data_IF_656232258934
#
_entry.id   IF_656232258934
#
_cell.length_a   1.000
_cell.length_b   1.000
_cell.length_c   1.000
_cell.angle_alpha   90.00
_cell.angle_beta   90.00
_cell.angle_gamma   90.00
#
_symmetry.space_group_name_H-M   'P 1'
#
loop_
_entity.id
_entity.type
_entity.pdbx_description
1 polymer ?
#
# COMPACT_ATOMS: atom_id res chain seq x y z
N UNK A 1 -8.85 52.32 11.53
CA UNK A 1 -7.77 51.58 10.03
C UNK A 1 -7.63 50.09 11.19
N UNK A 2 -8.21 49.16 10.06
CA UNK A 2 -8.63 47.54 10.75
C UNK A 2 -7.80 46.84 9.90
N UNK A 3 -6.28 46.95 10.54
CA UNK A 3 -4.87 45.84 9.52
C UNK A 3 -5.43 44.42 9.44
N UNK A 4 -6.01 44.88 7.85
CA UNK A 4 -6.14 42.86 7.80
C UNK A 4 -4.93 42.28 8.27
N UNK A 5 -4.65 40.90 8.97
CA UNK A 5 -3.77 39.99 9.02
C UNK A 5 -3.83 39.51 7.39
N UNK A 6 -2.84 39.50 6.36
CA UNK A 6 -2.40 38.66 5.93
C UNK A 6 -2.36 37.25 6.14
N UNK A 7 -2.77 36.41 5.81
CA UNK A 7 -2.77 34.84 5.78
C UNK A 7 -1.54 34.54 5.40
N UNK A 8 -0.97 33.63 5.76
CA UNK A 8 0.34 33.15 5.98
C UNK A 8 0.07 32.52 4.75
N UNK A 9 1.26 32.37 3.59
CA UNK A 9 1.16 31.66 2.43
C UNK A 9 0.94 30.40 2.16
N UNK A 10 -0.28 29.59 2.30
CA UNK A 10 -0.11 28.20 2.17
C UNK A 10 1.03 27.60 1.02
N UNK A 11 1.56 26.78 2.33
CA UNK A 11 2.55 26.18 1.17
C UNK A 11 2.04 25.45 0.05
N UNK A 12 2.38 25.79 -0.97
CA UNK A 12 2.47 25.15 -2.43
C UNK A 12 2.44 23.32 -2.13
N UNK A 13 1.75 22.83 -1.96
CA UNK A 13 1.70 21.02 -2.41
C UNK A 13 1.91 20.92 -3.31
N UNK A 14 2.24 20.11 -3.71
CA UNK A 14 2.57 19.18 -5.12
C UNK A 14 1.51 18.68 -6.03
N UNK A 15 1.30 18.95 -7.18
CA UNK A 15 0.02 18.64 -7.49
C UNK A 15 -0.38 17.10 -7.59
N UNK A 16 0.32 15.82 -7.57
CA UNK A 16 -0.11 14.46 -7.14
C UNK A 16 0.90 13.43 -6.63
N UNK A 17 0.91 12.47 -6.01
CA UNK A 17 1.71 11.61 -5.67
C UNK A 17 1.57 10.63 -5.83
N UNK A 18 2.07 9.43 -6.21
CA UNK A 18 1.74 7.50 -6.46
C UNK A 18 2.75 6.89 -5.72
N UNK A 19 1.54 5.91 -5.93
CA UNK A 19 2.23 4.52 -5.01
C UNK A 19 1.60 3.77 -5.32
N UNK A 20 2.24 2.67 -5.26
CA UNK A 20 2.07 0.75 -6.01
C UNK A 20 1.37 0.52 -4.12
N UNK A 21 0.80 0.03 -4.43
CA UNK A 21 -0.71 -1.13 -3.40
C UNK A 21 -0.45 -1.91 -4.03
N UNK A 22 -0.16 -3.40 -3.17
CA UNK A 22 0.21 -4.83 -3.26
C UNK A 22 -1.15 -5.36 -2.56
N UNK A 23 -1.95 -6.02 -3.31
CA UNK A 23 -3.01 -7.06 -2.42
C UNK A 23 -2.52 -8.37 -2.23
N UNK A 24 -2.51 -8.88 -1.25
CA UNK A 24 -2.73 -10.67 -1.33
C UNK A 24 -3.47 -11.32 -2.20
N UNK A 25 -5.07 -10.92 -2.42
CA UNK A 25 -5.74 -11.58 -3.27
C UNK A 25 -6.67 -10.58 -4.05
N UNK A 26 -6.93 -11.42 -5.35
CA UNK A 26 -7.90 -10.38 -5.83
C UNK A 26 -9.38 -10.11 -5.45
N UNK A 27 -9.92 -10.80 -4.40
CA UNK A 27 -10.98 -10.68 -3.37
C UNK A 27 -10.67 -9.55 -2.74
N UNK A 28 -9.85 -9.22 -2.32
CA UNK A 28 -10.02 -7.95 -1.49
C UNK A 28 -9.22 -6.73 -2.27
N UNK A 29 -9.13 -6.94 -3.21
CA UNK A 29 -9.41 -5.38 -4.39
C UNK A 29 -10.92 -5.37 -4.89
N UNK A 30 -11.42 -6.35 -5.06
CA UNK A 30 -13.00 -6.54 -5.87
C UNK A 30 -13.70 -5.83 -4.73
N UNK A 31 -13.83 -6.59 -3.23
CA UNK A 31 -14.41 -5.74 -1.76
C UNK A 31 -14.10 -4.03 -1.95
N UNK A 32 -13.15 -3.86 -2.22
CA UNK A 32 -12.53 -2.62 -1.87
C UNK A 32 -13.10 -1.92 -2.87
N UNK A 33 -13.55 -2.08 -4.01
CA UNK A 33 -14.04 -1.64 -5.67
C UNK A 33 -15.42 -1.27 -4.93
N UNK A 34 -16.28 -2.75 -3.97
CA UNK A 34 -17.39 -2.37 -3.76
C UNK A 34 -17.73 -1.42 -2.60
N UNK A 35 -16.72 -1.36 -1.65
CA UNK A 35 -17.09 -0.83 -0.61
C UNK A 35 -16.31 0.94 -0.34
N UNK A 36 -15.28 1.31 -1.60
CA UNK A 36 -14.65 2.78 -1.83
C UNK A 36 -14.01 2.65 -0.52
N UNK A 37 -13.37 1.43 0.06
CA UNK A 37 -12.41 1.84 0.88
C UNK A 37 -11.32 0.69 0.48
N UNK A 38 -9.77 1.08 0.95
CA UNK A 38 -8.63 0.16 1.25
C UNK A 38 -8.32 0.24 2.89
N UNK A 39 -7.78 -1.05 3.24
CA UNK A 39 -7.11 -0.87 4.64
C UNK A 39 -5.43 -1.41 3.67
N UNK A 40 -4.36 -0.69 4.34
CA UNK A 40 -2.81 -0.86 3.82
C UNK A 40 -2.41 -1.61 5.48
N UNK A 41 -0.76 -2.02 5.39
CA UNK A 41 -0.20 -2.61 6.26
C UNK A 41 0.10 -1.00 6.28
N UNK A 42 0.41 -1.23 8.47
CA UNK A 42 0.96 0.23 9.19
C UNK A 42 1.96 0.91 8.61
N UNK A 43 2.87 0.00 7.98
CA UNK A 43 4.28 0.67 8.12
C UNK A 43 3.78 1.82 6.85
N UNK A 44 2.93 1.43 5.93
CA UNK A 44 2.45 2.34 4.51
C UNK A 44 1.53 3.87 5.11
N UNK A 45 1.03 3.74 6.43
CA UNK A 45 -0.10 4.77 6.70
C UNK A 45 0.75 6.18 6.97
N UNK A 46 2.14 6.13 7.45
CA UNK A 46 3.18 7.37 7.26
C UNK A 46 3.29 7.96 6.15
N UNK A 47 3.48 6.95 5.29
CA UNK A 47 4.39 7.31 4.14
C UNK A 47 3.06 8.34 3.25
N UNK A 48 1.63 7.41 3.47
CA UNK A 48 0.98 7.52 2.62
C UNK A 48 0.02 8.99 3.35
N UNK A 49 -0.03 9.13 4.66
CA UNK A 49 -0.68 10.07 5.20
C UNK A 49 0.13 11.35 5.31
N UNK A 50 1.58 11.36 5.10
CA UNK A 50 2.71 12.86 4.67
C UNK A 50 2.01 12.76 3.17
N UNK A 51 2.08 12.26 2.11
CA UNK A 51 1.91 12.90 0.85
C UNK A 51 -0.11 13.07 0.92
N UNK A 52 -0.50 12.37 1.76
CA UNK A 52 -1.82 13.20 1.18
C UNK A 52 -1.56 14.99 1.87
N UNK A 53 -0.81 15.03 2.89
CA UNK A 53 -0.60 16.38 3.62
C UNK A 53 -0.02 17.25 2.32
N UNK A 54 1.14 16.43 2.01
CA UNK A 54 2.19 17.25 0.87
C UNK A 54 1.44 17.39 -0.72
N UNK A 55 0.51 16.76 -1.07
CA UNK A 55 -0.05 16.84 -2.34
C UNK A 55 -1.41 17.18 -2.58
N UNK A 56 -1.87 17.67 -3.88
CA UNK A 56 -3.27 17.79 -3.92
C UNK A 56 -4.12 15.95 -4.37
N UNK A 57 -3.29 15.39 -4.84
CA UNK A 57 -3.96 14.40 -5.56
C UNK A 57 -3.04 13.04 -4.94
N UNK A 58 -3.24 11.90 -4.30
CA UNK A 58 -2.49 10.92 -4.12
C UNK A 58 -3.26 9.64 -4.92
N UNK A 59 -2.61 9.12 -5.66
CA UNK A 59 -3.00 8.11 -6.97
C UNK A 59 -2.78 6.82 -5.95
N UNK A 60 -3.22 5.69 -5.75
CA UNK A 60 -2.92 4.29 -5.68
C UNK A 60 -3.61 3.32 -6.52
N UNK A 61 -2.11 2.57 -6.95
CA UNK A 61 -2.61 1.74 -8.26
C UNK A 61 -1.90 0.50 -7.61
N UNK A 62 -2.86 -0.55 -7.94
CA UNK A 62 -3.33 -1.46 -7.01
C UNK A 62 -3.08 -2.72 -8.21
N UNK A 63 -1.97 -3.60 -7.60
CA UNK A 63 -2.00 -5.25 -8.46
C UNK A 63 -2.13 -6.08 -7.16
N UNK A 64 -2.62 -7.24 -7.38
CA UNK A 64 -2.38 -8.52 -6.34
C UNK A 64 -1.57 -9.40 -6.45
N UNK A 65 -1.00 -9.87 -5.90
CA UNK A 65 0.45 -10.95 -5.80
C UNK A 65 0.08 -11.73 -6.80
N UNK A 66 1.15 -11.92 -7.49
CA UNK A 66 0.97 -13.20 -8.99
C UNK A 66 0.23 -12.94 -9.60
N UNK A 67 -0.36 -11.68 -9.62
CA UNK A 67 -1.69 -11.55 -11.29
C UNK A 67 -0.71 -12.03 -12.43
N UNK A 68 0.64 -11.28 -12.70
CA UNK A 68 1.10 -10.49 -13.86
C UNK A 68 0.65 -8.86 -14.27
N UNK A 69 -0.42 -8.18 -13.35
CA UNK A 69 -1.31 -7.00 -13.96
C UNK A 69 -1.33 -6.25 -13.05
N UNK A 70 -1.54 -5.25 -13.34
CA UNK A 70 -2.33 -4.43 -12.07
C UNK A 70 -3.75 -4.26 -12.23
N UNK A 71 -4.33 -4.17 -11.24
CA UNK A 71 -5.71 -4.43 -11.17
C UNK A 71 -6.64 -2.75 -12.27
N UNK A 72 -5.85 -1.78 -11.52
CA UNK A 72 -6.67 -0.54 -11.43
C UNK A 72 -6.07 0.51 -10.43
N UNK A 73 -6.40 1.73 -10.41
CA UNK A 73 -6.04 2.63 -9.33
C UNK A 73 -7.49 3.53 -9.30
N UNK A 74 -6.95 3.55 -8.06
CA UNK A 74 -7.77 4.79 -7.31
C UNK A 74 -7.16 6.40 -6.53
N UNK A 75 -7.75 6.75 -6.29
CA UNK A 75 -7.32 8.55 -5.77
C UNK A 75 -7.85 8.58 -3.87
N UNK A 76 -6.83 8.59 -2.89
CA UNK A 76 -7.02 8.71 -1.41
C UNK A 76 -7.98 9.83 -1.63
N UNK A 77 -9.43 9.98 -1.01
CA UNK A 77 -10.15 10.46 -0.21
C UNK A 77 -9.97 11.35 0.95
N UNK A 78 -9.20 10.64 1.86
CA UNK A 78 -8.79 10.90 3.38
C UNK A 78 -7.97 10.04 4.22
N UNK A 79 -7.26 11.08 5.16
CA UNK A 79 -6.19 10.82 5.71
C UNK A 79 -6.66 9.39 6.38
N UNK A 80 -5.60 8.05 6.91
CA UNK A 80 -6.05 7.42 7.19
C UNK A 80 -5.75 7.75 8.94
N UNK A 81 -6.73 7.63 9.41
CA UNK A 81 -7.68 8.38 10.65
C UNK A 81 -8.59 7.43 11.35
N UNK A 82 -8.20 6.57 12.12
CA UNK A 82 -9.30 5.58 12.66
C UNK A 82 -10.31 5.77 13.40
N UNK A 83 -11.02 7.35 13.09
CA UNK A 83 -12.64 7.50 13.12
C UNK A 83 -13.57 7.28 11.93
N UNK A 84 -13.13 6.41 10.98
CA UNK A 84 -14.54 5.75 9.95
C UNK A 84 -15.01 4.89 10.52
N UNK A 85 -14.65 4.63 12.47
CA UNK A 85 -15.89 3.63 12.84
C UNK A 85 -17.23 4.28 13.39
N UNK A 86 -17.58 5.31 13.70
CA UNK A 86 -18.24 6.48 14.48
C UNK A 86 -19.24 6.51 13.80
N UNK A 87 -19.86 6.16 12.56
CA UNK A 87 -20.66 6.17 11.87
C UNK A 87 -21.41 5.12 11.39
N UNK A 88 -22.31 4.47 11.81
CA UNK A 88 -23.39 3.87 12.04
C UNK A 88 -23.08 2.10 11.00
N UNK A 89 -23.00 1.19 11.68
CA UNK A 89 -22.99 -0.35 11.18
C UNK A 89 -24.14 -0.68 12.35
N UNK A 90 -25.59 -1.13 11.78
CA UNK A 90 -26.27 -2.43 12.57
C UNK A 90 -25.74 -3.27 12.98
N UNK A 91 -25.78 -3.94 13.18
CA UNK A 91 -24.91 -5.56 13.33
C UNK A 91 -25.33 -5.96 12.82
N UNK A 92 -25.05 -7.09 11.84
CA UNK A 92 -24.87 -7.94 11.58
C UNK A 92 -23.67 -8.80 11.54
N UNK A 93 -24.11 -9.99 12.63
CA UNK A 93 -23.46 -10.88 13.48
C UNK A 93 -23.20 -11.75 11.87
N UNK A 94 -22.31 -11.87 10.95
CA UNK A 94 -21.62 -13.07 10.24
C UNK A 94 -21.23 -13.65 10.85
N UNK A 95 -21.23 -14.67 11.24
CA UNK A 95 -20.57 -16.32 11.65
C UNK A 95 -19.27 -16.39 11.00
N UNK A 96 -18.40 -15.31 11.42
CA UNK A 96 -17.09 -15.68 10.74
C UNK A 96 -16.00 -16.00 11.79
N UNK A 97 -16.19 -17.34 11.57
CA UNK A 97 -15.26 -18.24 12.28
C UNK A 97 -13.43 -17.74 13.23
N UNK A 98 -13.09 -17.91 13.90
CA UNK A 98 -11.89 -16.81 14.38
C UNK A 98 -10.55 -17.67 13.45
N UNK A 99 -10.96 -18.39 12.63
CA UNK A 99 -9.51 -18.86 12.47
C UNK A 99 -9.38 -19.40 10.38
N UNK A 100 -9.62 -18.08 10.01
CA UNK A 100 -10.07 -18.64 8.11
C UNK A 100 -9.38 -16.93 7.91
N UNK A 101 -8.66 -15.73 8.75
CA UNK A 101 -7.83 -15.01 8.32
C UNK A 101 -6.87 -15.37 7.77
N UNK A 102 -5.76 -14.31 7.51
CA UNK A 102 -4.14 -14.85 6.63
C UNK A 102 -3.41 -14.52 8.51
N UNK A 103 -2.29 -15.55 7.97
CA UNK A 103 -2.24 -16.09 9.46
C UNK A 103 -0.28 -15.29 8.87
N UNK A 104 0.46 -14.65 9.72
CA UNK A 104 1.95 -14.20 9.42
C UNK A 104 2.73 -15.43 10.61
N UNK A 105 3.61 -15.81 9.58
CA UNK A 105 4.47 -17.05 10.58
C UNK A 105 6.12 -16.47 10.59
N UNK A 106 6.65 -16.28 11.55
CA UNK A 106 8.18 -15.01 11.05
C UNK A 106 9.23 -16.30 11.17
N UNK A 107 10.40 -16.20 10.15
CA UNK A 107 11.50 -16.87 10.00
C UNK A 107 12.56 -16.50 9.78
N UNK A 108 13.13 -16.74 10.92
CA UNK A 108 14.96 -16.04 10.78
C UNK A 108 15.69 -15.95 9.86
N UNK A 109 16.74 -15.56 9.66
CA UNK A 109 17.61 -15.44 8.49
C UNK A 109 18.02 -16.66 8.48
N UNK A 110 18.45 -16.87 7.19
CA UNK A 110 19.38 -18.16 7.03
C UNK A 110 20.66 -17.63 5.64
N UNK A 111 21.51 -18.75 5.72
CA UNK A 111 22.45 -18.37 4.96
C UNK A 111 22.25 -18.63 3.16
N UNK A 112 20.70 -18.35 2.64
CA UNK A 112 20.10 -17.77 1.66
C UNK A 112 19.26 -17.67 1.59
N UNK A 113 18.63 -17.16 2.41
CA UNK A 113 17.39 -15.74 2.55
C UNK A 113 17.58 -14.90 3.86
N UNK A 114 17.38 -13.50 3.63
CA UNK A 114 17.35 -12.89 4.83
C UNK A 114 16.08 -13.27 5.76
N UNK A 115 16.06 -12.74 7.12
CA UNK A 115 14.73 -12.66 7.69
C UNK A 115 13.48 -12.04 7.10
N UNK A 116 12.37 -12.79 8.03
CA UNK A 116 10.73 -12.35 6.78
C UNK A 116 9.57 -13.06 7.57
N UNK A 117 8.88 -13.07 7.12
CA UNK A 117 7.87 -13.62 7.90
C UNK A 117 6.65 -14.56 6.05
N UNK A 118 6.17 -15.92 6.58
CA UNK A 118 5.53 -16.48 5.85
C UNK A 118 3.80 -15.82 5.97
N UNK A 119 3.32 -15.52 5.41
CA UNK A 119 1.99 -14.74 4.71
C UNK A 119 1.08 -16.18 4.34
N UNK A 120 0.39 -16.76 5.12
CA UNK A 120 -0.50 -17.67 4.60
C UNK A 120 -2.11 -17.62 5.30
N UNK A 121 -2.98 -17.35 3.46
CA UNK A 121 -4.02 -17.35 3.62
C UNK A 121 -4.68 -18.75 2.55
N UNK A 122 -4.19 -19.86 3.10
CA UNK A 122 -4.37 -21.15 2.73
C UNK A 122 -6.28 -21.06 1.89
N UNK A 123 -6.69 -20.29 3.02
CA UNK A 123 -7.99 -20.84 3.16
C UNK A 123 -8.61 -19.94 1.70
N UNK A 124 -7.88 -18.94 1.49
CA UNK A 124 -8.09 -17.98 -0.59
C UNK A 124 -6.88 -18.52 -1.03
N UNK A 125 -6.42 -19.10 -0.91
CA UNK A 125 -5.19 -20.00 -1.84
C UNK A 125 -3.68 -19.24 -2.27
N UNK A 126 -3.58 -18.53 -1.05
CA UNK A 126 -2.43 -17.28 -1.34
C UNK A 126 -1.13 -17.67 0.10
N UNK A 127 0.00 -18.16 -0.42
CA UNK A 127 0.76 -18.46 1.08
C UNK A 127 1.97 -17.76 -0.13
N UNK A 128 2.79 -17.16 0.38
CA UNK A 128 4.20 -16.78 0.32
C UNK A 128 4.99 -15.81 1.25
N UNK A 129 6.24 -15.51 0.93
CA UNK A 129 6.78 -15.18 2.12
C UNK A 129 7.58 -13.43 1.50
N UNK A 130 7.57 -12.56 2.52
CA UNK A 130 8.02 -11.67 2.69
C UNK A 130 9.05 -10.88 3.70
N UNK A 131 10.21 -10.25 2.84
CA UNK A 131 11.43 -10.27 3.87
C UNK A 131 11.05 -8.97 4.58
N UNK A 132 11.45 -8.74 6.07
CA UNK A 132 11.38 -7.38 6.25
C UNK A 132 12.69 -6.88 6.07
N UNK A 133 12.04 -5.12 5.78
CA UNK A 133 12.94 -4.12 5.50
C UNK A 133 14.25 -4.15 6.08
N UNK A 134 15.02 -4.80 6.48
CA UNK A 134 16.41 -4.48 6.59
C UNK A 134 16.94 -3.34 6.14
N UNK A 135 17.22 -1.96 6.51
CA UNK A 135 18.18 -1.32 5.99
C UNK A 135 19.08 -1.57 6.40
N UNK A 136 19.96 -1.69 5.25
CA UNK A 136 21.63 -1.88 5.76
C UNK A 136 22.43 -1.00 6.29
N UNK A 137 22.26 -1.15 7.26
CA UNK A 137 23.53 -0.97 8.58
C UNK A 137 23.84 -1.74 8.98
N UNK A 138 25.03 -2.60 8.34
CA UNK A 138 25.68 -3.14 9.15
C UNK A 138 27.09 -2.55 9.68
N UNK A 139 26.45 -1.78 11.33
CA UNK A 139 27.05 -2.11 12.19
C UNK A 139 26.26 -1.65 13.22
N UNK A 140 26.29 -2.35 14.45
CA UNK A 140 25.64 -2.30 15.87
C UNK A 140 25.48 -3.69 16.63
N UNK A 141 26.55 -4.16 17.82
CA UNK A 141 26.60 -4.95 18.32
C UNK A 141 25.49 -4.86 19.50
N UNK A 142 24.82 -5.86 20.04
CA UNK A 142 23.66 -5.84 21.13
C UNK A 142 22.28 -5.61 20.91
N UNK A 143 22.13 -6.81 20.35
CA UNK A 143 20.82 -6.99 21.29
C UNK A 143 20.31 -8.88 21.65
N UNK A 144 20.91 -9.39 22.66
CA UNK A 144 19.92 -10.62 22.85
C UNK A 144 19.29 -10.22 23.71
N UNK A 145 17.94 -10.66 24.14
CA UNK A 145 17.43 -10.82 25.47
C UNK A 145 16.53 -9.81 25.91
N UNK A 146 14.97 -9.81 25.53
CA UNK A 146 13.86 -9.36 25.79
C UNK A 146 12.94 -10.51 24.74
N UNK A 147 12.88 -11.65 25.48
CA UNK A 147 11.94 -12.27 25.76
C UNK A 147 9.99 -11.82 25.91
N UNK A 148 9.20 -11.98 24.74
CA UNK A 148 7.87 -12.39 24.81
C UNK A 148 7.08 -10.60 24.78
N UNK A 149 7.16 -10.45 23.43
CA UNK A 149 5.54 -10.04 23.12
C UNK A 149 5.91 -10.00 21.23
N UNK A 150 6.01 -10.60 20.64
CA UNK A 150 5.66 -10.65 19.41
C UNK A 150 4.77 -11.79 18.51
N UNK A 151 3.37 -10.95 18.89
CA UNK A 151 1.81 -10.33 18.34
C UNK A 151 2.38 -9.58 17.47
N UNK A 152 3.88 -9.33 16.56
CA UNK A 152 3.50 -8.40 15.73
C UNK A 152 2.83 -9.57 14.61
N UNK A 153 1.36 -9.44 14.93
CA UNK A 153 0.40 -9.20 13.85
C UNK A 153 0.62 -8.45 12.90
N UNK A 154 1.16 -8.62 11.19
CA UNK A 154 1.07 -7.48 10.50
C UNK A 154 -0.36 -7.18 10.94
N UNK A 155 -0.44 -5.94 12.00
CA UNK A 155 -1.84 -5.51 12.28
C UNK A 155 -2.12 -5.02 10.61
N UNK A 156 -3.19 -5.51 9.98
CA UNK A 156 -3.43 -4.44 8.81
C UNK A 156 -4.51 -3.37 9.41
N UNK A 157 -3.72 -2.10 8.87
CA UNK A 157 -4.11 -1.07 9.33
C UNK A 157 -5.55 -0.49 9.22
N UNK A 158 -5.82 1.07 9.95
CA UNK A 158 -7.24 1.64 9.76
C UNK A 158 -7.54 1.62 8.21
N UNK A 159 -8.58 1.38 7.82
CA UNK A 159 -9.50 1.25 6.51
C UNK A 159 -9.71 2.88 6.43
N UNK A 160 -9.12 3.56 4.96
CA UNK A 160 -9.20 4.58 4.81
C UNK A 160 -9.87 5.10 3.11
N UNK A 161 -10.87 6.26 3.32
CA UNK A 161 -11.83 6.48 2.03
C UNK A 161 -10.89 6.09 0.32
N UNK A 162 -11.14 6.04 -0.23
CA UNK A 162 -10.67 6.10 -1.85
C UNK A 162 -11.49 5.97 -2.79
N UNK A 163 -11.74 6.48 -3.88
CA UNK A 163 -12.37 6.64 -5.10
C UNK A 163 -11.55 5.91 -6.28
N UNK A 164 -12.28 4.73 -6.77
CA UNK A 164 -11.88 4.14 -7.78
C UNK A 164 -11.96 4.76 -8.73
N UNK A 165 -10.83 4.92 -9.81
CA UNK A 165 -10.79 5.90 -10.93
C UNK A 165 -11.08 4.65 -12.39
N UNK A 166 -10.34 3.76 -12.13
CA UNK A 166 -10.16 2.75 -13.47
C UNK A 166 -10.08 1.38 -12.62
N UNK A 167 -10.75 0.48 -13.27
CA UNK A 167 -10.71 -0.94 -12.96
C UNK A 167 -10.02 -1.98 -14.03
N UNK A 168 -9.40 -0.99 -14.96
CA UNK A 168 -9.16 -1.90 -16.16
C UNK A 168 -8.12 -2.74 -15.39
N UNK A 169 -7.82 -3.52 -16.00
CA UNK A 169 -6.44 -4.30 -16.46
C UNK A 169 -5.61 -3.90 -16.77
N UNK A 170 -4.00 -3.88 -16.65
CA UNK A 170 -3.39 -3.01 -17.48
C UNK A 170 -2.01 -4.44 -17.41
N UNK A 171 -2.04 -5.16 -17.52
CA UNK A 171 -0.85 -6.56 -18.02
C UNK A 171 0.49 -5.90 -17.90
N UNK A 172 1.42 -6.57 -17.00
CA UNK A 172 2.86 -5.78 -16.69
C UNK A 172 3.88 -5.86 -17.92
N UNK A 173 3.30 -6.52 -19.00
CA UNK A 173 4.10 -6.34 -20.55
C UNK A 173 4.23 -5.07 -21.02
N UNK A 174 2.61 -4.64 -21.00
CA UNK A 174 3.03 -3.12 -21.44
C UNK A 174 3.19 -2.35 -20.37
N UNK A 175 3.73 -2.16 -19.64
CA UNK A 175 4.28 -1.54 -18.55
C UNK A 175 6.32 -1.73 -18.50
N UNK A 176 6.55 -2.66 -19.55
CA UNK A 176 7.83 -3.23 -20.01
C UNK A 176 8.67 -1.93 -20.40
N UNK A 177 9.86 -1.82 -19.65
CA UNK A 177 11.07 -0.33 -19.27
C UNK A 177 10.52 0.72 -18.77
N UNK A 178 9.40 0.60 -18.01
CA UNK A 178 8.95 1.78 -16.92
C UNK A 178 9.73 1.05 -16.20
N UNK A 179 10.64 2.55 -15.31
CA UNK A 179 11.38 2.39 -14.16
C UNK A 179 11.45 3.71 -13.85
N UNK A 180 11.66 3.25 -11.83
CA UNK A 180 11.34 4.78 -11.00
C UNK A 180 12.76 4.57 -10.84
N UNK A 181 13.18 5.45 -10.73
CA UNK A 181 14.76 6.10 -9.69
C UNK A 181 14.48 6.05 -8.28
N UNK A 182 13.28 6.51 -7.41
CA UNK A 182 12.94 6.43 -6.48
C UNK A 182 12.97 5.08 -5.77
N UNK A 183 13.50 3.82 -7.00
CA UNK A 183 12.93 2.22 -6.56
C UNK A 183 14.54 1.78 -6.90
N UNK A 184 15.94 2.27 -6.60
CA UNK A 184 16.54 1.74 -7.42
C UNK A 184 16.91 2.03 -8.65
N UNK A 185 15.64 2.23 -9.92
CA UNK A 185 15.57 2.14 -11.21
C UNK A 185 15.02 1.00 -11.66
N UNK A 186 14.58 0.49 -10.87
CA UNK A 186 13.87 -1.27 -11.15
C UNK A 186 12.31 -0.47 -11.98
N UNK A 187 12.38 -2.21 -13.02
CA UNK A 187 11.13 -1.93 -13.30
C UNK A 187 9.89 -1.65 -12.04
N UNK A 188 8.64 -0.75 -12.93
CA UNK A 188 7.80 -0.58 -11.83
C UNK A 188 6.79 -1.50 -11.63
N UNK A 189 6.60 -2.57 -12.13
CA UNK A 189 6.13 -4.25 -11.63
C UNK A 189 6.92 -4.47 -10.42
N UNK A 190 8.25 -4.08 -10.40
CA UNK A 190 9.57 -4.61 -9.22
C UNK A 190 8.44 -3.94 -7.55
N UNK A 191 7.87 -2.95 -7.88
CA UNK A 191 7.68 -2.59 -6.83
C UNK A 191 6.99 -3.42 -5.92
N UNK A 192 7.10 -3.35 -4.50
CA UNK A 192 6.99 -3.88 -2.87
C UNK A 192 5.95 -2.79 -3.12
N UNK A 193 4.75 -3.58 -1.34
CA UNK A 193 3.74 -2.78 -1.49
C UNK A 193 4.04 -1.44 -0.72
N UNK A 194 3.29 -0.32 -0.76
CA UNK A 194 3.61 1.24 -0.28
C UNK A 194 4.73 1.89 -1.00
N UNK A 195 5.48 1.48 -2.09
CA UNK A 195 6.39 1.68 -2.77
C UNK A 195 6.06 2.74 -4.07
N UNK A 196 6.24 4.76 -3.28
CA UNK A 196 6.57 5.50 -3.82
C UNK A 196 6.91 5.76 -5.11
N UNK A 197 6.42 6.68 -6.56
CA UNK A 197 6.45 6.69 -7.78
C UNK A 197 6.96 7.82 -8.54
N UNK A 198 7.95 8.09 -9.15
CA UNK A 198 8.18 9.49 -9.55
C UNK A 198 7.25 9.88 -9.98
N UNK A 199 6.49 11.10 -9.91
CA UNK A 199 5.43 12.06 -10.75
C UNK A 199 5.16 11.60 -12.39
N UNK A 200 6.48 11.85 -12.96
CA UNK A 200 6.19 11.39 -14.52
C UNK A 200 6.30 10.09 -14.24
N UNK A 201 6.55 8.79 -13.89
CA UNK A 201 6.66 7.89 -14.21
C UNK A 201 5.06 7.25 -13.24
N UNK A 202 4.58 7.67 -12.24
CA UNK A 202 3.37 7.29 -11.94
C UNK A 202 2.14 7.46 -13.24
N UNK A 203 2.55 9.27 -13.90
CA UNK A 203 1.60 9.98 -15.04
C UNK A 203 2.11 8.93 -16.24
N UNK A 204 2.40 8.35 -16.75
CA UNK A 204 2.96 7.52 -17.45
C UNK A 204 2.52 6.23 -17.37
N UNK A 205 2.29 5.34 -15.96
CA UNK A 205 1.76 4.41 -15.77
C UNK A 205 -0.32 4.73 -15.96
N UNK A 206 -0.15 5.94 -15.31
CA UNK A 206 -2.04 6.17 -15.52
C UNK A 206 -2.42 6.03 -17.14
N UNK A 207 -1.43 6.84 -17.91
CA UNK A 207 -1.70 6.63 -19.60
C UNK A 207 -1.77 5.39 -20.12
N UNK A 208 -0.89 4.18 -19.47
CA UNK A 208 -1.29 3.14 -20.01
C UNK A 208 -2.53 2.28 -19.85
N UNK A 209 -3.42 2.86 -18.39
CA UNK A 209 -4.72 2.22 -18.17
C UNK A 209 -5.59 2.73 -19.16
N UNK A 210 -5.45 3.65 -20.15
CA UNK A 210 -6.42 4.27 -20.83
C UNK A 210 -5.99 3.98 -22.64
N UNK A 211 -5.41 2.69 -22.28
CA UNK A 211 -4.80 2.64 -23.91
C UNK A 211 -3.88 3.79 -24.87
N UNK A 212 -3.65 4.98 -24.57
CA UNK A 212 -2.59 5.58 -24.99
C UNK A 212 -1.40 5.60 -24.46
N UNK A 213 -0.77 4.52 -25.65
CA UNK A 213 1.08 4.42 -25.71
C UNK A 213 1.35 5.77 -26.06
N UNK A 214 2.55 5.60 -25.67
CA UNK A 214 3.85 7.00 -25.94
C UNK A 214 4.23 6.48 -27.31
#
# INVERSE_FOLDING_TARGET
MVVSAIAPPKATRIPESFFILKSLTSQDLDASVRRGQWTTQEHNEAGLNAAFERAENVYLVFSANKSGEYFGYARMLAPISGDLGAATSPVTSSDVSPDDGPRSIPTPATATAPSGRIIDDSARGTIFWEADDVAEDEDSPLKEQATNDLSAEQELGRPFRIEWISTGRLPFFRTRGLRNAWNANREVKIARDGTELEPVVGRKLMLLFHGVGF
#
